data_IF_125342991421
#
_entry.id   IF_125342991421
#
_cell.length_a   1.000
_cell.length_b   1.000
_cell.length_c   1.000
_cell.angle_alpha   90.00
_cell.angle_beta   90.00
_cell.angle_gamma   90.00
#
_symmetry.space_group_name_H-M   'P 1'
#
loop_
_entity.id
_entity.type
_entity.pdbx_description
1 polymer ?
#
# COMPACT_ATOMS: atom_id res chain seq x y z
N UNK A 1 -5.79 12.53 -22.16
CA UNK A 1 -5.12 12.42 -21.39
C UNK A 1 -5.95 10.99 -20.92
N UNK A 2 -4.62 10.02 -20.70
CA UNK A 2 -5.30 8.64 -20.81
C UNK A 2 -5.01 8.54 -19.06
N UNK A 3 -5.81 8.02 -18.23
CA UNK A 3 -5.90 7.78 -16.64
C UNK A 3 -4.71 7.03 -16.96
N UNK A 4 -3.66 7.14 -15.93
CA UNK A 4 -2.54 6.42 -15.47
C UNK A 4 -2.86 4.75 -14.60
N UNK A 5 -3.77 5.09 -13.39
CA UNK A 5 -4.67 3.99 -13.17
C UNK A 5 -6.45 4.56 -13.16
N UNK A 6 -7.24 3.87 -13.28
CA UNK A 6 -8.52 3.61 -13.73
C UNK A 6 -9.68 2.70 -12.72
N UNK A 7 -10.38 3.16 -12.36
CA UNK A 7 -11.76 2.35 -11.38
C UNK A 7 -12.86 2.55 -12.56
N UNK A 8 -13.50 1.64 -13.08
CA UNK A 8 -14.65 1.81 -13.55
C UNK A 8 -15.81 0.77 -13.37
N UNK A 9 -16.97 1.20 -13.01
CA UNK A 9 -18.40 0.80 -12.76
C UNK A 9 -17.93 -0.09 -11.85
N UNK A 10 -17.35 0.48 -10.56
CA UNK A 10 -17.18 -0.71 -9.11
C UNK A 10 -18.30 -0.54 -8.76
N UNK A 11 -18.38 -2.04 -8.10
CA UNK A 11 -19.61 -2.18 -7.22
C UNK A 11 -19.06 -3.16 -6.16
N UNK A 12 -19.28 -2.35 -4.84
CA UNK A 12 -19.19 -3.93 -3.82
C UNK A 12 -20.41 -3.75 -3.23
N UNK A 13 -20.11 -4.77 -2.10
CA UNK A 13 -21.47 -5.12 -1.63
C UNK A 13 -20.73 -6.09 -0.42
N UNK A 14 -20.94 -5.39 1.06
CA UNK A 14 -20.63 -6.32 2.28
C UNK A 14 -22.06 -7.23 2.42
N UNK A 15 -21.72 -8.30 3.20
CA UNK A 15 -22.64 -9.26 3.68
C UNK A 15 -23.25 -8.42 5.06
N UNK A 16 -24.59 -8.73 5.18
CA UNK A 16 -25.71 -8.96 4.79
C UNK A 16 -25.97 -8.71 3.14
N UNK A 17 -26.21 -7.83 2.98
CA UNK A 17 -26.47 -6.58 1.60
C UNK A 17 -25.85 -4.96 1.57
N UNK A 18 -24.83 -4.90 2.66
CA UNK A 18 -24.45 -3.23 2.63
C UNK A 18 -23.89 -3.04 1.57
N UNK A 19 -24.56 -2.19 0.45
CA UNK A 19 -23.74 -1.53 -0.70
C UNK A 19 -22.94 -0.59 -0.14
N UNK A 20 -21.50 -1.09 0.05
CA UNK A 20 -20.51 -0.03 0.07
C UNK A 20 -19.68 0.82 -1.31
N UNK A 21 -19.52 0.36 -2.44
CA UNK A 21 -20.12 1.37 -3.45
C UNK A 21 -20.72 1.02 -4.75
N UNK A 22 -21.15 1.74 -5.28
CA UNK A 22 -22.60 1.43 -6.08
C UNK A 22 -21.77 2.23 -7.68
N UNK A 23 -21.53 1.32 -8.51
CA UNK A 23 -21.15 1.63 -9.73
C UNK A 23 -19.89 2.82 -9.75
N UNK A 24 -19.04 3.27 -9.10
CA UNK A 24 -18.06 4.45 -8.77
C UNK A 24 -17.36 3.96 -10.20
N UNK A 25 -16.85 5.22 -11.15
CA UNK A 25 -15.95 5.45 -11.69
C UNK A 25 -14.86 6.67 -11.44
N UNK A 26 -13.73 6.27 -11.09
CA UNK A 26 -12.52 7.19 -11.50
C UNK A 26 -11.58 6.88 -11.51
N UNK A 27 -10.95 7.63 -12.51
CA UNK A 27 -9.78 7.61 -12.77
C UNK A 27 -8.28 9.16 -12.53
N UNK A 28 -6.86 8.33 -11.96
CA UNK A 28 -5.99 8.96 -11.47
C UNK A 28 -4.93 9.01 -12.45
N UNK A 29 -4.54 10.67 -12.84
CA UNK A 29 -3.57 11.06 -13.56
C UNK A 29 -2.38 10.91 -12.93
N UNK A 30 -0.90 10.56 -13.87
CA UNK A 30 0.22 10.32 -13.67
C UNK A 30 0.68 11.82 -13.11
N UNK A 31 1.54 11.59 -12.06
CA UNK A 31 2.37 13.05 -11.51
C UNK A 31 1.35 13.96 -11.09
N UNK A 32 0.00 13.57 -10.66
CA UNK A 32 -0.96 14.40 -9.91
C UNK A 32 -1.40 13.86 -8.58
N UNK A 33 -1.50 14.94 -7.34
CA UNK A 33 -2.34 14.36 -6.16
C UNK A 33 -4.02 14.84 -6.29
N UNK A 34 -4.57 13.85 -5.89
CA UNK A 34 -6.28 13.04 -5.99
C UNK A 34 -6.55 13.22 -5.04
N UNK A 35 -7.56 13.95 -4.46
CA UNK A 35 -8.13 13.92 -2.96
C UNK A 35 -9.77 13.64 -3.23
N UNK A 36 -10.30 11.99 -2.86
CA UNK A 36 -11.17 11.91 -2.68
C UNK A 36 -11.93 12.50 -1.36
N UNK A 37 -13.18 13.01 -1.80
CA UNK A 37 -14.38 13.51 -0.84
C UNK A 37 -15.40 13.31 -0.37
N UNK A 38 -15.65 12.96 0.73
CA UNK A 38 -17.36 12.49 0.88
C UNK A 38 -17.52 12.58 2.41
N UNK A 39 -18.75 12.49 2.29
CA UNK A 39 -19.38 11.66 3.99
C UNK A 39 -18.80 10.43 4.46
N UNK A 40 -18.85 10.45 5.62
CA UNK A 40 -18.99 8.80 6.64
C UNK A 40 -19.31 7.99 5.84
N UNK A 41 -18.85 6.38 5.79
CA UNK A 41 -19.70 5.66 4.87
C UNK A 41 -19.97 6.07 3.48
N UNK A 42 -19.73 6.83 2.79
CA UNK A 42 -19.92 7.14 1.37
C UNK A 42 -18.73 5.91 0.55
N UNK A 43 -17.86 5.14 0.99
CA UNK A 43 -17.02 4.27 0.28
C UNK A 43 -15.69 4.08 -0.28
N UNK A 44 -15.07 5.47 0.64
CA UNK A 44 -13.96 5.96 0.10
C UNK A 44 -12.78 5.05 0.57
N UNK A 45 -13.00 4.19 1.46
CA UNK A 45 -11.95 3.64 2.14
C UNK A 45 -12.29 2.04 1.47
N UNK A 46 -13.65 1.38 0.97
CA UNK A 46 -13.21 0.79 0.71
C UNK A 46 -13.03 0.61 -0.88
N UNK A 47 -13.19 1.86 -1.74
CA UNK A 47 -12.49 1.77 -2.84
C UNK A 47 -10.98 1.59 -2.92
N UNK A 48 -10.12 2.45 -1.94
CA UNK A 48 -9.24 2.59 -1.82
C UNK A 48 -8.71 1.02 -1.23
N UNK A 49 -9.29 0.19 -0.43
CA UNK A 49 -8.72 -1.25 -0.40
C UNK A 49 -9.07 -2.36 -1.63
N UNK A 50 -10.05 -1.86 -2.50
CA UNK A 50 -10.09 -2.68 -3.78
C UNK A 50 -8.60 -2.18 -4.77
N UNK A 51 -8.48 -0.92 -4.42
CA UNK A 51 -7.29 -0.60 -5.48
C UNK A 51 -5.88 -1.33 -5.02
N UNK A 52 -5.95 -1.28 -3.80
CA UNK A 52 -4.31 -1.79 -3.11
C UNK A 52 -4.78 -3.29 -3.11
N UNK A 53 -5.92 -4.04 -3.71
CA UNK A 53 -6.17 -5.88 -3.68
C UNK A 53 -6.24 -6.38 -1.67
N UNK A 54 -6.75 -4.98 -1.33
CA UNK A 54 -7.31 -5.60 0.26
C UNK A 54 -8.54 -6.16 0.20
N UNK A 55 -9.68 -6.03 -0.76
CA UNK A 55 -10.98 -6.25 -0.65
C UNK A 55 -10.86 -5.93 -2.20
N UNK A 56 -11.87 -7.88 -2.92
CA UNK A 56 -12.20 -7.90 -3.68
C UNK A 56 -13.49 -6.89 -4.09
N UNK A 57 -13.95 -6.47 -5.42
CA UNK A 57 -15.00 -6.45 -5.87
C UNK A 57 -15.49 -7.19 -6.55
N UNK A 58 -17.02 -6.33 -6.61
CA UNK A 58 -18.29 -7.77 -7.03
C UNK A 58 -18.51 -7.84 -8.53
N UNK A 59 -18.42 -6.09 -9.38
CA UNK A 59 -18.48 -5.88 -10.39
C UNK A 59 -17.41 -5.14 -10.80
N UNK A 60 -17.08 -4.21 -12.15
CA UNK A 60 -16.42 -3.32 -12.66
C UNK A 60 -15.35 -3.95 -12.99
N UNK A 61 -14.15 -2.96 -13.27
CA UNK A 61 -12.88 -3.11 -13.86
C UNK A 61 -11.83 -2.16 -13.48
N UNK A 62 -10.53 -2.67 -13.00
CA UNK A 62 -9.26 -2.01 -12.75
C UNK A 62 -8.74 -1.55 -13.68
N UNK A 63 -8.17 -0.42 -14.35
CA UNK A 63 -7.16 -0.72 -15.15
C UNK A 63 -5.91 0.03 -14.59
N UNK A 64 -4.64 -0.47 -14.92
CA UNK A 64 -3.62 -0.13 -15.02
C UNK A 64 -2.43 0.59 -15.52
N UNK A 65 -2.39 2.02 -16.14
CA UNK A 65 -2.11 2.49 -17.94
C UNK A 65 -2.50 1.93 -18.90
N UNK A 66 -4.07 1.99 -19.03
CA UNK A 66 -5.00 1.06 -19.92
C UNK A 66 -5.23 -0.31 -19.86
N UNK A 67 -4.20 -1.26 -19.24
CA UNK A 67 -5.04 -2.47 -19.35
C UNK A 67 -5.55 -2.60 -17.89
N UNK A 68 -6.22 -3.84 -18.14
CA UNK A 68 -7.42 -4.19 -17.31
C UNK A 68 -5.92 -5.58 -15.87
N UNK A 69 -6.28 -4.81 -14.80
CA UNK A 69 -5.79 -5.41 -13.91
C UNK A 69 -6.95 -6.43 -13.03
N UNK A 70 -5.99 -7.49 -11.89
CA UNK A 70 -7.12 -7.93 -10.95
C UNK A 70 -5.79 -8.32 -9.75
N UNK A 71 -6.03 -6.90 -9.03
CA UNK A 71 -4.92 -7.87 -7.55
C UNK A 71 -6.10 -8.79 -6.43
N UNK A 72 -5.53 -9.81 -6.31
CA UNK A 72 -5.90 -10.63 -5.37
C UNK A 72 -5.71 -10.77 -4.26
N UNK A 73 -4.32 -9.67 -4.01
CA UNK A 73 -4.08 -9.31 -2.78
C UNK A 73 -3.01 -8.84 -2.57
N UNK A 74 -2.60 -7.85 -1.52
CA UNK A 74 -1.73 -6.31 -1.47
C UNK A 74 -0.29 -6.78 -2.46
N UNK A 75 0.27 -7.88 -2.75
CA UNK A 75 1.68 -7.79 -3.08
C UNK A 75 1.31 -7.94 -4.53
N UNK A 76 0.32 -8.09 -5.32
CA UNK A 76 0.20 -7.79 -6.61
C UNK A 76 0.02 -6.69 -6.90
N UNK A 77 -0.50 -5.45 -6.21
CA UNK A 77 -0.64 -4.31 -6.30
C UNK A 77 0.73 -3.58 -5.86
N UNK A 78 1.28 -4.27 -5.28
CA UNK A 78 2.97 -3.47 -4.71
C UNK A 78 3.82 -3.75 -5.92
N UNK A 79 3.75 -5.41 -6.41
CA UNK A 79 4.53 -5.79 -7.54
C UNK A 79 4.35 -4.82 -8.78
N UNK A 80 3.12 -4.06 -8.63
CA UNK A 80 2.16 -2.98 -9.36
C UNK A 80 3.40 -1.78 -9.44
N UNK A 81 3.62 -1.32 -8.02
CA UNK A 81 3.93 -0.16 -7.78
C UNK A 81 2.83 0.56 -7.14
N UNK A 82 1.66 0.27 -6.93
CA UNK A 82 0.81 0.90 -5.76
C UNK A 82 1.30 0.40 -4.61
N UNK A 83 1.39 1.90 -3.71
CA UNK A 83 1.67 1.26 -1.96
C UNK A 83 0.27 1.81 -1.16
N UNK A 84 0.08 1.65 -0.12
CA UNK A 84 -1.28 2.51 0.11
C UNK A 84 -0.49 2.64 1.83
N UNK A 85 -0.36 4.04 2.56
CA UNK A 85 -0.67 4.33 3.62
C UNK A 85 -1.66 4.05 4.98
N UNK A 86 -1.67 3.09 5.77
CA UNK A 86 -3.06 3.01 6.91
C UNK A 86 -3.13 3.75 7.62
N UNK A 87 -4.08 3.87 7.83
CA UNK A 87 -4.71 4.98 9.18
C UNK A 87 -4.12 4.82 10.42
N UNK A 88 -3.84 3.47 10.55
CA UNK A 88 -3.49 2.91 12.25
C UNK A 88 -2.20 2.70 11.18
N UNK A 89 -0.60 2.68 11.80
CA UNK A 89 0.56 2.37 11.67
C UNK A 89 0.81 1.19 12.90
N UNK A 90 0.86 0.24 12.51
CA UNK A 90 1.19 -0.89 13.41
C UNK A 90 3.00 -0.85 13.60
N UNK A 91 3.52 -0.72 14.47
CA UNK A 91 4.79 -0.50 14.51
C UNK A 91 4.94 -1.70 15.67
N UNK A 92 5.92 -2.95 15.52
CA UNK A 92 6.35 -3.59 16.49
C UNK A 92 7.53 -2.83 17.54
N UNK A 93 6.75 -2.00 18.28
CA UNK A 93 7.72 -1.24 19.23
C UNK A 93 9.03 -1.78 19.71
N UNK A 94 9.24 -3.29 19.83
CA UNK A 94 10.41 -3.84 20.18
C UNK A 94 11.66 -4.12 19.26
N UNK A 95 11.27 -4.18 17.81
CA UNK A 95 11.69 -3.94 16.68
C UNK A 95 12.71 -3.19 16.81
N UNK A 96 14.10 -2.63 15.95
CA UNK A 96 14.75 -1.88 15.45
C UNK A 96 13.86 -1.36 14.11
N UNK A 97 14.39 -0.09 13.84
CA UNK A 97 13.88 0.85 12.81
C UNK A 97 13.71 -0.11 11.34
N UNK A 98 14.53 -0.68 11.15
CA UNK A 98 15.26 -1.28 9.65
C UNK A 98 14.13 -2.88 9.91
N UNK A 99 14.13 -3.58 11.17
CA UNK A 99 13.26 -4.54 11.00
C UNK A 99 11.74 -4.39 10.97
N UNK A 100 11.30 -3.15 10.99
CA UNK A 100 9.73 -2.73 10.83
C UNK A 100 9.96 -2.34 9.41
N UNK A 101 10.93 -1.99 9.03
CA UNK A 101 10.67 -1.19 7.34
C UNK A 101 10.62 -2.26 6.57
N UNK A 102 11.96 -3.03 6.75
CA UNK A 102 11.91 -4.42 5.56
C UNK A 102 10.72 -5.69 6.04
N UNK A 103 9.96 -5.62 7.22
CA UNK A 103 9.22 -6.98 7.27
C UNK A 103 8.12 -7.11 6.22
N UNK A 104 8.36 -8.26 5.78
CA UNK A 104 7.51 -8.77 4.58
C UNK A 104 7.97 -8.56 3.78
N UNK A 105 9.63 -8.13 3.32
CA UNK A 105 10.07 -8.01 1.94
C UNK A 105 11.62 -7.79 2.40
N UNK A 106 11.82 -8.88 3.25
CA UNK A 106 13.45 -9.14 4.07
C UNK A 106 14.37 -9.41 2.83
N UNK A 107 15.38 -8.53 2.85
CA UNK A 107 16.40 -9.63 1.89
C UNK A 107 17.39 -10.90 2.57
N UNK A 108 17.37 -11.71 1.32
CA UNK A 108 17.09 -13.13 1.73
C UNK A 108 18.83 -13.49 1.21
N UNK A 109 19.73 -14.10 1.80
CA UNK A 109 20.63 -14.31 1.50
C UNK A 109 20.79 -15.93 1.48
N UNK A 110 21.81 -16.48 -0.19
CA UNK A 110 21.65 -17.38 -0.40
C UNK A 110 20.10 -17.81 -0.62
N UNK A 111 20.68 -19.69 -1.13
CA UNK A 111 19.40 -20.55 -1.70
C UNK A 111 18.36 -21.02 -0.40
N UNK A 112 18.86 -20.72 0.95
CA UNK A 112 18.90 -21.22 2.00
C UNK A 112 18.18 -19.78 2.86
N UNK A 113 17.67 -18.87 2.00
CA UNK A 113 16.76 -17.88 2.16
C UNK A 113 17.29 -17.67 3.64
N UNK A 114 18.45 -17.17 4.38
CA UNK A 114 19.01 -16.54 5.36
C UNK A 114 18.78 -15.15 5.55
N UNK A 115 18.07 -14.49 6.13
CA UNK A 115 17.84 -12.95 5.87
C UNK A 115 19.37 -12.01 6.24
N UNK A 116 19.87 -11.43 5.24
CA UNK A 116 20.82 -10.60 5.25
C UNK A 116 20.60 -9.28 6.25
N UNK A 117 21.03 -9.56 7.42
CA UNK A 117 21.29 -8.25 8.50
C UNK A 117 21.59 -7.25 7.95
N UNK A 118 23.23 -7.47 7.02
CA UNK A 118 23.70 -6.64 6.91
C UNK A 118 23.16 -5.25 5.43
N UNK A 119 22.63 -6.39 4.34
CA UNK A 119 22.06 -5.61 3.16
C UNK A 119 20.30 -4.60 3.69
N UNK A 120 19.50 -5.59 4.74
CA UNK A 120 18.62 -4.83 5.09
C UNK A 120 18.83 -3.46 6.05
N UNK A 121 20.01 -3.31 7.03
CA UNK A 121 20.23 -2.02 7.78
C UNK A 121 21.07 -1.20 6.23
N UNK A 122 21.74 -1.41 5.42
CA UNK A 122 22.30 -0.42 3.98
C UNK A 122 20.57 0.17 3.63
N UNK A 123 20.29 -1.13 3.25
CA UNK A 123 18.73 -0.58 2.14
C UNK A 123 17.58 0.06 2.96
N UNK A 124 17.91 0.76 4.45
CA UNK A 124 17.27 1.55 4.95
C UNK A 124 17.72 2.80 5.53
N UNK A 125 18.71 2.35 5.72
CA UNK A 125 20.28 4.16 6.00
C UNK A 125 20.26 4.44 4.44
N UNK A 126 20.44 4.23 3.54
CA UNK A 126 20.12 4.75 1.93
C UNK A 126 18.47 5.51 2.01
N UNK A 127 17.04 5.10 2.35
CA UNK A 127 16.46 5.62 2.53
C UNK A 127 16.33 6.64 3.25
N UNK A 128 17.09 6.62 4.79
CA UNK A 128 17.00 7.53 6.10
C UNK A 128 17.67 8.67 5.33
N UNK A 129 19.05 8.53 4.12
CA UNK A 129 19.77 9.42 3.81
C UNK A 129 19.14 10.48 2.30
N UNK A 130 18.40 9.57 1.75
CA UNK A 130 17.98 10.04 0.61
C UNK A 130 16.49 10.93 1.24
N UNK A 131 16.00 10.65 2.16
CA UNK A 131 15.03 11.86 2.61
C UNK A 131 15.38 12.88 3.39
N UNK A 132 16.39 12.48 4.13
CA UNK A 132 17.12 13.54 5.35
C UNK A 132 16.57 13.41 6.49
N UNK A 133 16.37 12.15 6.65
CA UNK A 133 15.32 11.83 8.06
C UNK A 133 16.52 11.81 9.36
N UNK A 134 16.30 12.08 10.14
CA UNK A 134 17.42 12.01 11.38
C UNK A 134 16.58 10.81 12.56
N UNK A 135 17.07 9.74 11.78
CA UNK A 135 16.45 8.19 12.39
C UNK A 135 17.95 7.29 12.18
N UNK A 136 18.12 6.42 13.36
CA UNK A 136 19.09 5.59 13.30
C UNK A 136 18.61 3.95 12.71
N UNK A 137 18.54 3.55 11.69
CA UNK A 137 18.53 2.44 11.46
C UNK A 137 18.13 1.15 12.29
N UNK A 138 19.09 1.51 13.19
CA UNK A 138 19.43 0.09 14.14
C UNK A 138 19.03 0.77 15.91
N UNK A 139 18.23 1.72 15.85
CA UNK A 139 17.72 2.18 17.25
C UNK A 139 15.78 1.36 17.33
N UNK A 140 15.97 0.86 18.47
CA UNK A 140 14.85 0.37 18.95
C UNK A 140 13.73 1.31 18.94
N UNK A 141 12.40 1.04 18.40
CA UNK A 141 11.22 1.75 18.05
C UNK A 141 10.52 2.59 19.08
N UNK A 142 10.64 1.68 20.10
CA UNK A 142 9.78 2.51 21.41
C UNK A 142 10.73 3.55 22.69
N UNK A 143 11.98 3.74 21.69
CA UNK A 143 13.46 4.41 22.23
C UNK A 143 12.94 5.77 20.90
N UNK A 144 12.28 5.49 20.09
CA UNK A 144 12.77 6.95 19.12
C UNK A 144 11.11 8.01 19.84
N UNK A 145 11.23 9.11 20.49
CA UNK A 145 10.85 10.49 20.04
C UNK A 145 10.21 10.69 18.53
N UNK A 146 9.00 10.71 18.77
CA UNK A 146 7.86 11.09 17.66
C UNK A 146 7.86 12.90 18.00
#
# INVERSE_FOLDING_TARGET
>A
MDDFISLEHIVKVYPPNVLAVDNVSVGFRKGEIHSIIGENGAGKSTLMKILYGLVPFDSGTVRLNGNAVHFKKPADAIAMGIGMVHQEIELISQYKVWQNVVLGAEPIRGSAGKLDVKQAIELVRAKVDEFQFNIDPEAIVDRISV
#
